data_IF_193543006587
#
_entry.id   IF_193543006587
#
_cell.length_a   1.000
_cell.length_b   1.000
_cell.length_c   1.000
_cell.angle_alpha   90.00
_cell.angle_beta   90.00
_cell.angle_gamma   90.00
#
_symmetry.space_group_name_H-M   'P 1'
#
loop_
_entity.id
_entity.type
_entity.pdbx_description
1 polymer ?
#
# COMPACT_ATOMS: atom_id res chain seq x y z
N UNK A 1 -21.98 -22.33 -12.71
CA UNK A 1 -21.45 -21.98 -13.74
C UNK A 1 -20.77 -23.49 -14.48
N UNK A 2 -20.39 -23.64 -15.08
CA UNK A 2 -19.95 -24.76 -15.95
C UNK A 2 -18.71 -24.99 -15.25
N UNK A 3 -17.62 -25.37 -15.39
CA UNK A 3 -15.99 -25.63 -15.02
C UNK A 3 -15.36 -25.27 -16.46
N UNK A 4 -16.03 -26.01 -17.28
CA UNK A 4 -15.75 -25.61 -18.85
C UNK A 4 -15.28 -24.43 -19.21
N UNK A 5 -16.70 -23.42 -18.90
CA UNK A 5 -16.72 -21.74 -18.98
C UNK A 5 -15.68 -20.80 -18.03
N UNK A 6 -15.68 -21.87 -16.54
CA UNK A 6 -13.82 -21.13 -15.77
C UNK A 6 -12.15 -20.98 -16.69
N UNK A 7 -12.96 -22.08 -16.88
CA UNK A 7 -11.62 -22.61 -17.75
C UNK A 7 -11.34 -21.82 -19.08
N UNK A 8 -12.13 -22.00 -19.96
CA UNK A 8 -12.08 -20.98 -21.38
C UNK A 8 -11.89 -20.07 -20.99
N UNK A 9 -12.39 -19.10 -19.73
CA UNK A 9 -12.03 -17.44 -19.98
C UNK A 9 -10.45 -17.25 -19.45
N UNK A 10 -9.96 -18.44 -18.47
CA UNK A 10 -8.46 -18.30 -17.87
C UNK A 10 -7.68 -18.91 -19.66
N UNK A 11 -7.74 -19.73 -19.94
CA UNK A 11 -6.93 -19.99 -21.44
C UNK A 11 -7.00 -18.75 -22.75
N UNK A 12 -8.20 -17.94 -22.53
CA UNK A 12 -8.32 -16.55 -23.48
C UNK A 12 -7.50 -15.60 -22.86
N UNK A 13 -7.50 -15.32 -21.42
CA UNK A 13 -6.71 -14.12 -20.63
C UNK A 13 -5.46 -14.75 -21.16
N UNK A 14 -4.67 -15.97 -20.96
CA UNK A 14 -3.18 -16.27 -21.04
C UNK A 14 -3.20 -16.06 -22.50
N UNK A 15 -3.53 -16.70 -23.26
CA UNK A 15 -3.35 -16.34 -24.56
C UNK A 15 -3.29 -14.69 -25.23
N UNK A 16 -4.28 -13.64 -24.68
CA UNK A 16 -4.32 -12.52 -25.04
C UNK A 16 -3.21 -11.82 -24.34
N UNK A 17 -2.76 -12.57 -23.15
CA UNK A 17 -1.39 -11.65 -22.45
C UNK A 17 0.05 -12.46 -23.34
N UNK A 18 -0.42 -13.37 -23.88
CA UNK A 18 1.13 -14.35 -24.62
C UNK A 18 1.35 -12.76 -25.85
N UNK A 19 0.06 -13.03 -26.71
CA UNK A 19 0.08 -11.91 -27.71
C UNK A 19 0.30 -10.56 -27.25
N UNK A 20 0.00 -10.01 -26.44
CA UNK A 20 0.27 -8.30 -26.50
C UNK A 20 1.43 -8.56 -25.16
N UNK A 21 2.05 -9.14 -24.54
CA UNK A 21 2.84 -9.29 -23.77
C UNK A 21 1.90 -8.56 -22.38
N UNK A 22 2.52 -9.11 -21.07
CA UNK A 22 1.80 -8.03 -19.77
C UNK A 22 1.89 -6.43 -20.05
N UNK A 23 0.73 -5.47 -19.97
CA UNK A 23 1.26 -4.38 -19.72
C UNK A 23 2.26 -4.15 -19.21
N UNK A 24 3.62 -3.94 -19.57
CA UNK A 24 4.63 -3.01 -18.62
C UNK A 24 4.25 -2.00 -17.57
N UNK A 25 3.34 -1.06 -18.09
CA UNK A 25 2.87 0.21 -17.59
C UNK A 25 1.74 -0.36 -16.51
N UNK A 26 0.90 -1.38 -16.35
CA UNK A 26 0.60 -1.66 -15.37
C UNK A 26 1.46 -2.79 -14.11
N UNK A 27 2.02 -3.21 -14.60
CA UNK A 27 3.02 -3.41 -13.52
C UNK A 27 3.92 -2.30 -12.96
N UNK A 28 3.96 -1.02 -13.76
CA UNK A 28 4.92 -0.07 -13.05
C UNK A 28 3.77 0.94 -11.99
N UNK A 29 3.09 0.81 -12.35
CA UNK A 29 1.90 1.49 -11.22
C UNK A 29 2.09 0.71 -9.93
N UNK A 30 1.77 -1.03 -10.10
CA UNK A 30 1.50 -1.71 -8.87
C UNK A 30 2.91 -1.84 -8.23
N UNK A 31 4.70 -1.64 -8.68
CA UNK A 31 5.17 -1.58 -8.25
C UNK A 31 5.56 0.20 -7.75
N UNK A 32 5.18 0.99 -8.29
CA UNK A 32 4.89 2.31 -7.82
C UNK A 32 4.31 2.02 -6.74
N UNK A 33 3.00 1.68 -6.54
CA UNK A 33 2.11 1.69 -5.06
C UNK A 33 2.98 0.66 -3.71
N UNK A 34 3.36 -0.04 -4.48
CA UNK A 34 4.29 -1.24 -3.54
C UNK A 34 5.49 -0.20 -2.35
N UNK A 35 5.96 0.81 -3.73
CA UNK A 35 6.96 0.90 -3.06
C UNK A 35 6.79 1.95 -2.11
N UNK A 36 5.73 2.71 -2.72
CA UNK A 36 4.91 3.89 -1.45
C UNK A 36 4.61 3.61 0.13
N UNK A 37 3.95 2.30 -0.39
CA UNK A 37 3.69 1.53 0.87
C UNK A 37 5.30 1.61 1.83
N UNK A 38 6.38 0.86 0.95
CA UNK A 38 7.35 1.09 1.82
C UNK A 38 7.62 1.76 2.20
N UNK A 39 7.96 3.10 1.67
CA UNK A 39 8.50 4.62 1.77
C UNK A 39 7.27 4.83 3.22
N UNK A 40 6.52 5.19 3.61
CA UNK A 40 4.98 4.83 4.63
C UNK A 40 5.72 4.23 5.71
N UNK A 41 5.58 3.02 5.58
CA UNK A 41 6.32 1.95 6.22
C UNK A 41 7.08 2.21 7.47
N UNK A 42 8.78 3.06 6.39
CA UNK A 42 10.19 3.29 6.80
C UNK A 42 9.74 4.80 7.96
N UNK A 43 9.00 5.71 6.95
CA UNK A 43 8.45 6.63 7.77
C UNK A 43 8.04 6.77 9.19
N UNK A 44 6.73 5.90 9.29
CA UNK A 44 6.41 5.63 10.22
C UNK A 44 7.00 4.80 11.12
N UNK A 45 8.02 3.64 10.97
CA UNK A 45 8.91 3.08 11.61
C UNK A 45 10.13 4.31 12.02
N UNK A 46 10.85 5.31 11.58
CA UNK A 46 11.68 6.35 12.32
C UNK A 46 10.64 7.46 13.08
N UNK A 47 9.83 7.41 12.65
CA UNK A 47 8.64 8.54 13.78
C UNK A 47 8.53 7.57 15.17
N UNK A 48 7.94 6.24 15.00
CA UNK A 48 7.98 5.74 16.50
C UNK A 48 9.66 5.47 16.82
N UNK A 49 10.58 5.22 16.46
CA UNK A 49 11.65 5.42 16.50
C UNK A 49 11.88 6.49 17.65
N UNK A 50 11.56 7.68 17.10
CA UNK A 50 12.07 8.57 17.50
C UNK A 50 11.18 9.14 18.63
N UNK A 51 9.68 8.99 18.32
CA UNK A 51 8.53 9.60 19.40
C UNK A 51 8.30 8.23 20.35
N UNK A 52 9.02 6.96 20.21
CA UNK A 52 9.35 6.25 21.37
C UNK A 52 9.84 6.96 23.06
N UNK A 53 9.94 7.99 22.77
CA UNK A 53 10.73 8.98 24.16
C UNK A 53 10.18 9.80 24.37
N UNK A 54 8.91 10.09 23.39
CA UNK A 54 7.53 10.76 23.82
C UNK A 54 6.24 10.12 24.07
N UNK A 55 6.34 8.69 24.34
CA UNK A 55 5.41 8.19 24.40
C UNK A 55 4.55 7.80 23.04
N UNK A 56 5.06 8.32 21.58
CA UNK A 56 4.21 8.06 20.61
C UNK A 56 4.38 6.89 19.66
N UNK A 57 3.62 6.35 19.71
CA UNK A 57 3.69 4.93 19.16
C UNK A 57 2.28 4.58 18.03
N UNK A 58 2.85 4.95 16.75
CA UNK A 58 1.46 5.20 15.75
C UNK A 58 1.77 3.71 15.44
N UNK A 59 0.53 2.66 15.22
CA UNK A 59 0.95 1.04 14.67
C UNK A 59 1.47 1.28 13.32
N UNK A 60 1.60 0.37 13.11
CA UNK A 60 2.29 -0.21 11.73
C UNK A 60 1.68 -0.85 11.30
N UNK A 61 0.46 -0.80 10.34
CA UNK A 61 -0.09 -1.49 9.66
C UNK A 61 -0.44 -0.71 8.04
N UNK A 62 -1.29 -2.34 7.20
CA UNK A 62 -1.45 -1.89 6.10
C UNK A 62 -1.92 -0.56 6.40
N UNK A 63 -2.95 -0.16 6.74
CA UNK A 63 -3.78 1.45 6.43
C UNK A 63 -2.86 2.02 7.09
N UNK A 64 -2.20 2.37 7.92
CA UNK A 64 -1.63 3.61 8.57
C UNK A 64 -0.55 3.94 7.68
N UNK A 65 0.22 2.62 6.86
CA UNK A 65 1.62 2.45 6.01
C UNK A 65 0.67 3.05 4.81
N UNK A 66 -0.08 2.39 4.18
CA UNK A 66 -1.00 3.43 2.77
C UNK A 66 -1.14 4.35 3.18
N UNK A 67 -1.52 5.14 3.77
CA UNK A 67 -2.18 6.83 4.30
C UNK A 67 -0.63 7.53 4.30
N UNK A 68 0.13 7.38 4.90
CA UNK A 68 1.40 7.71 5.45
C UNK A 68 2.19 7.73 4.16
N UNK A 69 2.00 6.30 3.27
CA UNK A 69 2.62 6.35 2.20
C UNK A 69 2.78 6.88 0.79
N UNK A 70 0.95 7.02 0.52
CA UNK A 70 0.47 7.66 -0.60
C UNK A 70 -0.01 9.08 -0.37
N UNK A 71 -0.11 9.87 0.59
CA UNK A 71 -0.39 11.25 1.45
C UNK A 71 1.31 11.54 1.35
N UNK A 72 2.36 10.99 2.16
CA UNK A 72 2.85 11.25 3.12
C UNK A 72 3.28 11.83 3.45
N UNK A 73 3.91 13.37 4.20
CA UNK A 73 3.72 14.69 5.71
C UNK A 73 2.31 14.73 5.38
N UNK A 74 1.59 15.15 4.75
CA UNK A 74 0.30 15.25 5.68
C UNK A 74 -0.52 13.67 5.60
N UNK A 75 0.30 13.14 5.32
CA UNK A 75 -0.88 11.51 5.88
C UNK A 75 -0.22 11.50 6.89
N UNK A 76 1.07 11.54 7.80
CA UNK A 76 1.63 11.43 9.05
C UNK A 76 1.45 12.32 9.84
N UNK A 77 0.97 13.85 9.43
CA UNK A 77 0.61 14.51 10.24
C UNK A 77 -0.90 14.30 10.90
N UNK A 78 -1.68 13.78 9.84
CA UNK A 78 -2.69 13.60 10.24
C UNK A 78 -3.47 12.13 11.08
N UNK A 79 -2.68 11.04 10.49
CA UNK A 79 -2.16 10.24 12.25
C UNK A 79 -1.71 10.92 13.06
N UNK A 80 -0.96 11.17 13.46
CA UNK A 80 0.02 12.00 14.40
C UNK A 80 -1.23 12.76 15.40
N UNK A 81 -2.00 13.53 14.73
CA UNK A 81 -3.50 14.42 14.89
C UNK A 81 -4.27 13.42 15.29
N UNK A 82 -4.78 12.39 15.15
CA UNK A 82 -5.40 11.39 15.27
C UNK A 82 -5.21 10.64 16.60
N UNK A 83 -4.07 10.84 16.67
CA UNK A 83 -3.28 10.04 17.44
C UNK A 83 -3.40 10.38 18.85
N UNK A 84 -2.97 11.89 18.61
CA UNK A 84 -2.95 13.33 19.48
C UNK A 84 -3.86 13.65 20.38
N UNK A 85 -5.04 13.53 19.23
CA UNK A 85 -6.11 14.89 19.73
C UNK A 85 -7.29 13.82 19.88
N UNK A 86 -7.67 12.87 19.37
CA UNK A 86 -8.55 11.56 19.74
C UNK A 86 -8.67 10.59 20.58
N UNK A 87 -7.35 10.12 20.38
CA UNK A 87 -6.98 8.95 21.73
C UNK A 87 -5.97 9.53 23.11
N UNK A 88 -6.30 10.28 24.09
CA UNK A 88 -5.26 10.65 24.81
C UNK A 88 -5.01 9.24 25.11
#
# INVERSE_FOLDING_TARGET
>A
MNSYIIIGVILAVILLILIKGLPMRGLQYLSQGIVKVLIGALILFFINIFGANFGLHIPINLFTTVISGFLGIPGVASLFAIHFILLP
#
